data_IF_294939883990
#
_entry.id   IF_294939883990
#
_cell.length_a   1.000
_cell.length_b   1.000
_cell.length_c   1.000
_cell.angle_alpha   90.00
_cell.angle_beta   90.00
_cell.angle_gamma   90.00
#
_symmetry.space_group_name_H-M   'P 1'
#
loop_
_entity.id
_entity.type
_entity.pdbx_description
1 polymer ?
#
# COMPACT_ATOMS: atom_id res chain seq x y z
N UNK A 1 -9.86 -16.08 3.03
CA UNK A 1 -9.10 -14.96 2.43
C UNK A 1 -10.34 -14.15 2.06
N UNK A 2 -9.47 -12.79 2.69
CA UNK A 2 -10.45 -11.56 2.80
C UNK A 2 -9.20 -10.37 2.25
N UNK A 3 -9.97 -9.60 1.51
CA UNK A 3 -9.07 -8.22 0.87
C UNK A 3 -9.84 -7.19 1.57
N UNK A 4 -9.12 -6.17 2.01
CA UNK A 4 -9.26 -4.92 2.67
C UNK A 4 -9.10 -3.88 1.29
N UNK A 5 -9.52 -2.92 1.07
CA UNK A 5 -9.59 -1.95 0.29
C UNK A 5 -9.17 -0.91 1.18
N UNK A 6 -7.20 -0.19 0.79
CA UNK A 6 -7.02 0.53 1.94
C UNK A 6 -6.83 1.91 0.99
N UNK A 7 -6.98 1.86 -0.16
CA UNK A 7 -6.93 3.56 -0.89
C UNK A 7 -7.62 2.65 -2.57
N UNK A 8 -7.36 3.80 -3.41
CA UNK A 8 -7.71 3.62 -4.81
C UNK A 8 -9.73 3.16 -4.67
N UNK A 9 -10.16 3.14 -3.66
CA UNK A 9 -11.86 3.24 -3.83
C UNK A 9 -12.50 4.51 -4.24
N UNK A 10 -13.18 4.28 -5.20
CA UNK A 10 -14.10 5.35 -5.73
C UNK A 10 -13.40 6.67 -6.21
N UNK A 11 -11.81 6.33 -6.45
CA UNK A 11 -11.09 7.35 -6.59
C UNK A 11 -9.83 6.32 -7.53
N UNK A 12 -8.99 7.56 -7.93
CA UNK A 12 -8.06 6.92 -8.77
C UNK A 12 -6.83 6.61 -8.34
N UNK A 13 -6.04 7.79 -6.87
CA UNK A 13 -4.82 7.88 -7.07
C UNK A 13 -4.86 6.89 -5.42
N UNK A 14 -3.52 6.69 -4.66
CA UNK A 14 -3.49 5.96 -3.64
C UNK A 14 -3.64 4.62 -3.22
N UNK A 15 -3.47 3.73 -4.33
CA UNK A 15 -2.99 2.28 -4.62
C UNK A 15 -3.46 1.27 -3.26
N UNK A 16 -3.58 0.68 -2.42
CA UNK A 16 -3.25 -0.15 -1.24
C UNK A 16 -4.40 -0.97 -0.95
N UNK A 17 -4.05 -2.41 -1.19
CA UNK A 17 -4.94 -3.20 -1.28
C UNK A 17 -4.41 -4.25 0.24
N UNK A 18 -4.80 -4.38 0.98
CA UNK A 18 -4.58 -5.42 2.52
C UNK A 18 -4.91 -7.10 1.81
N UNK A 19 -4.66 -7.96 1.41
CA UNK A 19 -5.05 -9.00 1.17
C UNK A 19 -4.54 -10.28 2.47
N UNK A 20 -5.71 -10.92 3.42
CA UNK A 20 -5.48 -11.33 3.98
C UNK A 20 -5.84 -12.71 3.82
N UNK A 21 -4.58 -14.29 4.09
CA UNK A 21 -4.65 -15.62 3.58
C UNK A 21 -5.23 -15.71 4.94
N UNK A 22 -5.71 -17.55 4.52
CA UNK A 22 -6.40 -18.21 5.74
C UNK A 22 -5.59 -18.91 6.62
N UNK A 23 -4.27 -18.69 6.51
CA UNK A 23 -3.37 -19.08 7.67
C UNK A 23 -2.85 -17.50 8.31
N UNK A 24 -3.04 -16.30 8.05
CA UNK A 24 -2.85 -15.48 8.72
C UNK A 24 -1.76 -14.51 7.91
N UNK A 25 -1.59 -15.30 7.04
CA UNK A 25 -0.33 -14.11 6.04
C UNK A 25 -0.51 -13.07 5.77
N UNK A 26 -0.24 -11.66 5.27
CA UNK A 26 -0.42 -10.49 5.22
C UNK A 26 0.18 -10.22 3.87
N UNK A 27 -0.68 -9.95 2.85
CA UNK A 27 0.07 -9.23 0.89
C UNK A 27 -0.61 -7.66 1.58
N UNK A 28 0.65 -6.91 1.19
CA UNK A 28 0.20 -5.62 0.82
C UNK A 28 0.24 -5.52 -0.75
N UNK A 29 -0.76 -5.47 -1.78
CA UNK A 29 -0.87 -5.13 -3.09
C UNK A 29 -0.47 -3.90 -3.38
N UNK A 30 0.33 -2.59 -3.83
CA UNK A 30 0.53 -1.37 -3.82
C UNK A 30 0.75 -0.71 -2.62
N UNK A 31 1.36 0.53 -2.60
CA UNK A 31 1.40 1.50 -1.71
C UNK A 31 1.57 2.80 -2.31
N UNK A 32 0.72 3.16 -2.66
CA UNK A 32 0.72 4.31 -3.52
C UNK A 32 0.29 5.86 -2.96
N UNK A 33 1.18 6.75 -3.18
CA UNK A 33 0.96 8.27 -3.11
C UNK A 33 -0.70 8.59 -3.17
N UNK A 34 -1.41 9.43 -2.51
CA UNK A 34 -2.72 9.73 -2.99
C UNK A 34 -2.45 11.16 -3.71
N UNK A 35 -2.40 11.51 -4.70
CA UNK A 35 -2.25 12.41 -5.33
C UNK A 35 -3.71 13.66 -5.43
N UNK A 36 -4.30 14.93 -5.11
CA UNK A 36 -5.44 15.30 -5.13
C UNK A 36 -5.78 16.33 -4.44
N UNK A 37 -6.75 16.96 -4.94
CA UNK A 37 -7.09 17.98 -3.75
C UNK A 37 -7.93 17.86 -2.46
N UNK A 38 -8.53 16.94 -2.11
CA UNK A 38 -9.56 16.63 -1.44
C UNK A 38 -9.60 16.74 -0.25
N UNK A 39 -10.03 17.64 0.97
CA UNK A 39 -9.58 17.99 1.81
C UNK A 39 -9.74 16.46 2.78
N UNK A 40 -10.97 15.98 2.25
CA UNK A 40 -11.52 14.73 3.17
C UNK A 40 -10.14 13.59 3.26
N UNK A 41 -8.70 13.38 1.92
CA UNK A 41 -7.78 12.66 2.25
C UNK A 41 -6.57 13.59 2.41
N UNK A 42 -6.65 14.56 3.34
CA UNK A 42 -4.94 15.16 3.60
C UNK A 42 -4.90 14.28 4.83
N UNK A 43 -4.92 13.33 5.56
CA UNK A 43 -4.56 12.54 6.36
C UNK A 43 -4.21 10.80 5.85
N UNK A 44 -4.29 10.91 4.54
CA UNK A 44 -4.50 9.98 4.05
C UNK A 44 -3.13 8.80 3.73
N UNK A 45 -2.17 10.14 3.25
CA UNK A 45 -0.99 9.85 3.07
C UNK A 45 -0.21 9.66 4.58
N UNK A 46 -1.06 9.85 5.54
CA UNK A 46 -0.05 9.83 7.00
C UNK A 46 -0.31 8.75 8.05
N UNK A 47 -1.85 8.04 7.92
CA UNK A 47 -2.54 7.48 8.57
C UNK A 47 -2.95 5.89 7.92
N UNK A 48 -3.00 4.20 8.39
CA UNK A 48 -2.85 3.31 7.93
C UNK A 48 -4.10 3.16 8.72
N UNK A 49 -4.75 1.78 7.46
CA UNK A 49 -5.89 1.49 7.62
C UNK A 49 -5.65 -0.43 8.58
N UNK A 50 -4.07 -0.11 8.56
CA UNK A 50 -3.17 -1.36 9.36
C UNK A 50 -2.50 -1.34 9.65
N UNK A 51 -1.57 -1.65 10.66
CA UNK A 51 -0.25 -1.43 10.96
C UNK A 51 0.79 -2.47 10.24
N UNK A 52 1.77 -1.52 9.68
CA UNK A 52 2.73 -1.55 8.74
C UNK A 52 3.78 -2.92 9.26
N UNK A 53 4.04 -2.53 10.08
CA UNK A 53 4.75 -4.10 10.78
C UNK A 53 4.04 -5.53 10.74
N UNK A 54 2.76 -5.44 10.66
CA UNK A 54 2.20 -6.65 10.70
C UNK A 54 2.05 -7.55 9.35
N UNK A 55 2.80 -6.63 8.19
CA UNK A 55 3.19 -6.94 6.48
C UNK A 55 3.69 -7.84 5.93
N UNK A 56 3.49 -8.89 6.28
CA UNK A 56 4.78 -9.95 5.60
C UNK A 56 5.24 -9.68 4.26
N UNK A 57 4.72 -9.27 3.46
CA UNK A 57 5.34 -8.59 1.92
C UNK A 57 4.37 -7.54 1.32
N UNK A 58 5.33 -7.02 0.42
CA UNK A 58 4.65 -5.94 -0.79
C UNK A 58 4.85 -6.74 -1.56
N UNK A 59 3.83 -6.70 -2.80
CA UNK A 59 3.61 -6.91 -4.16
C UNK A 59 3.64 -5.50 -5.07
N UNK A 60 4.49 -5.13 -5.28
CA UNK A 60 3.96 -3.45 -6.26
C UNK A 60 4.06 -3.80 -8.05
N UNK A 61 2.93 -3.12 -8.24
CA UNK A 61 2.55 -3.82 -9.68
C UNK A 61 3.29 -3.22 -10.71
N UNK A 62 3.55 -1.66 -10.57
CA UNK A 62 4.40 -0.85 -11.37
C UNK A 62 4.63 0.33 -11.00
N UNK A 63 5.93 1.50 -11.50
CA UNK A 63 6.11 2.22 -11.12
C UNK A 63 5.84 3.36 -10.82
N UNK A 64 4.39 3.68 -11.37
CA UNK A 64 3.77 4.91 -11.03
C UNK A 64 3.67 4.97 -9.49
N UNK A 65 3.43 6.89 -9.44
CA UNK A 65 3.51 7.15 -7.81
C UNK A 65 2.19 6.89 -7.28
N UNK A 66 1.47 7.01 -7.85
CA UNK A 66 0.08 6.38 -7.15
C UNK A 66 -0.09 4.84 -6.84
N UNK A 67 1.06 3.99 -6.99
CA UNK A 67 1.11 3.05 -6.61
C UNK A 67 2.49 2.60 -6.02
N UNK A 68 3.37 3.53 -6.01
CA UNK A 68 4.48 3.25 -5.16
C UNK A 68 4.90 4.34 -4.35
N UNK A 69 4.23 5.35 -4.06
CA UNK A 69 4.92 6.65 -3.67
C UNK A 69 4.32 6.79 -1.94
N UNK A 70 3.93 5.84 -1.51
CA UNK A 70 4.11 5.79 0.20
C UNK A 70 4.99 5.01 0.68
N UNK A 71 5.97 3.85 -0.95
CA UNK A 71 6.75 2.41 0.52
C UNK A 71 7.82 3.10 1.33
N UNK A 72 8.08 4.32 1.12
CA UNK A 72 9.17 4.50 2.13
C UNK A 72 8.53 5.13 3.11
N UNK A 73 7.47 5.65 3.53
CA UNK A 73 6.55 6.12 4.72
C UNK A 73 6.43 4.40 5.42
N UNK A 74 5.73 3.47 4.16
CA UNK A 74 5.60 1.81 4.59
C UNK A 74 6.44 1.94 5.34
N UNK A 75 7.90 1.44 4.93
CA UNK A 75 9.15 1.22 5.48
C UNK A 75 9.50 1.93 7.18
N UNK A 76 9.59 3.27 7.07
CA UNK A 76 9.84 4.29 8.39
C UNK A 76 9.02 3.47 9.41
N UNK A 77 7.43 3.58 9.32
CA UNK A 77 6.49 3.49 10.21
C UNK A 77 6.49 1.56 10.75
N UNK A 78 7.59 0.97 10.00
CA UNK A 78 8.12 -0.38 10.74
C UNK A 78 7.78 -1.58 9.88
N UNK A 79 7.39 -1.84 8.36
CA UNK A 79 7.41 -2.73 7.67
C UNK A 79 8.52 -2.94 7.40
N UNK A 80 9.03 -4.39 7.55
CA UNK A 80 10.49 -5.20 7.24
C UNK A 80 10.41 -6.47 6.36
N UNK A 81 9.19 -6.23 5.85
CA UNK A 81 9.08 -7.56 4.47
C UNK A 81 9.80 -7.49 3.34
N UNK A 82 9.87 -8.65 2.37
CA UNK A 82 10.19 -7.93 0.99
C UNK A 82 9.55 -7.36 -0.19
N UNK A 83 9.93 -6.84 -1.14
CA UNK A 83 9.22 -6.02 -1.99
C UNK A 83 9.57 -6.98 -3.28
N UNK A 84 8.86 -7.43 -3.57
CA UNK A 84 8.56 -8.03 -4.92
C UNK A 84 7.91 -6.88 -5.93
N UNK A 85 8.47 -6.88 -7.20
CA UNK A 85 8.02 -6.21 -8.26
C UNK A 85 9.15 -6.79 -9.77
N UNK A 86 8.52 -6.49 -11.28
CA UNK A 86 9.50 -6.78 -12.06
C UNK A 86 10.70 -5.75 -12.14
N UNK A 87 11.92 -6.33 -12.72
CA UNK A 87 12.80 -6.19 -13.08
C UNK A 87 12.93 -4.20 -13.89
N UNK A 88 12.02 -4.02 -14.48
CA UNK A 88 11.29 -2.94 -15.03
C UNK A 88 11.32 -1.75 -13.97
N UNK A 89 10.58 -2.51 -13.13
CA UNK A 89 9.53 -1.58 -12.00
C UNK A 89 10.55 -1.27 -10.79
N UNK A 90 11.94 -2.20 -10.76
CA UNK A 90 12.89 -2.00 -9.73
C UNK A 90 14.09 0.04 -9.54
#
# INVERSE_FOLDING_TARGET
MKITFCGADRQVTGSAHLIELNDGYKILLDCGLYQGRDSEMKDFNETWLFSPSEIDCLILSHAHIDHSGRIPKLVADGFAGNIFCTHATR
#
